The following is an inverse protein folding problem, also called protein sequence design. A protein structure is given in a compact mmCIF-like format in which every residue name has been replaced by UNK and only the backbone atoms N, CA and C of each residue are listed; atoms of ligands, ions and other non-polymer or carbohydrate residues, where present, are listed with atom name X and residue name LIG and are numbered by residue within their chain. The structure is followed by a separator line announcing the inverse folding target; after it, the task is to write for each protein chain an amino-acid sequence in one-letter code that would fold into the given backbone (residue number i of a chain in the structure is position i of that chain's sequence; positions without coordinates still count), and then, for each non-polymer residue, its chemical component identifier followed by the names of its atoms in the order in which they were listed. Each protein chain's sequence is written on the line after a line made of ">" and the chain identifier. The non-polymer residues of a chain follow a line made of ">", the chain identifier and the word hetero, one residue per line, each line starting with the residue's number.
data_IF_694465051169
#
_entry.id   IF_694465051169
#
_cell.length_a   1.000
_cell.length_b   1.000
_cell.length_c   1.000
_cell.angle_alpha   90.00
_cell.angle_beta   90.00
_cell.angle_gamma   90.00
#
_symmetry.space_group_name_H-M   'P 1'
#
loop_
_entity.id
_entity.type
_entity.pdbx_description
1 polymer ?
#
# COMPACT_ATOMS: atom_id res chain seq x y z
N UNK A 1 35.86 -6.77 23.40
CA UNK A 1 34.13 -6.67 23.48
C UNK A 1 33.84 -5.72 22.58
N UNK A 2 33.89 -5.22 21.68
CA UNK A 2 33.52 -4.47 20.77
C UNK A 2 32.21 -4.60 20.05
N UNK A 3 30.98 -3.77 20.61
CA UNK A 3 29.79 -3.86 20.01
C UNK A 3 29.59 -3.17 18.42
N UNK A 4 30.34 -3.95 17.48
CA UNK A 4 30.07 -3.63 15.96
C UNK A 4 28.36 -3.27 16.01
N UNK A 5 28.28 -2.05 15.96
CA UNK A 5 26.95 -1.16 15.56
C UNK A 5 26.95 -1.76 14.19
N UNK A 6 26.38 -2.47 13.96
CA UNK A 6 26.03 -2.52 12.16
C UNK A 6 24.94 -1.69 11.82
N UNK A 7 25.44 -1.02 11.27
CA UNK A 7 24.54 0.51 10.60
C UNK A 7 23.70 -0.77 9.01
N UNK A 8 22.49 -0.96 9.08
CA UNK A 8 22.15 -1.80 8.23
C UNK A 8 22.25 -1.30 6.81
N UNK A 9 23.27 -2.16 5.96
CA UNK A 9 23.86 -1.90 4.97
C UNK A 9 22.08 -2.01 3.94
N UNK A 10 22.01 -0.56 3.04
CA UNK A 10 20.71 -0.07 2.20
C UNK A 10 20.77 -1.39 1.17
N UNK A 11 20.94 -2.27 1.11
CA UNK A 11 21.52 -3.02 -0.20
C UNK A 11 20.95 -4.34 0.01
N UNK A 12 20.31 -4.90 1.11
CA UNK A 12 19.64 -6.35 1.47
C UNK A 12 17.99 -6.09 1.82
N UNK A 13 17.09 -6.48 0.63
CA UNK A 13 15.91 -6.59 0.33
C UNK A 13 15.44 -6.88 1.54
N UNK A 14 15.29 -7.65 2.21
CA UNK A 14 14.81 -8.99 3.31
C UNK A 14 15.36 -7.88 4.62
N UNK A 15 16.13 -7.35 4.86
CA UNK A 15 16.21 -6.62 6.08
C UNK A 15 15.54 -5.01 6.00
N UNK A 16 15.75 -4.23 4.87
CA UNK A 16 14.85 -2.94 4.28
C UNK A 16 13.40 -3.12 4.39
N UNK A 17 13.15 -4.97 3.88
CA UNK A 17 11.48 -5.30 3.85
C UNK A 17 10.81 -4.59 5.21
N UNK A 18 11.89 -6.02 5.97
CA UNK A 18 11.41 -5.87 7.62
C UNK A 18 11.53 -5.27 7.91
N UNK A 19 12.40 -4.11 7.91
CA UNK A 19 12.51 -2.66 8.73
C UNK A 19 11.13 -1.91 8.39
N UNK A 20 10.41 -1.14 7.30
CA UNK A 20 9.41 -1.05 6.74
C UNK A 20 8.39 -1.60 7.09
N UNK A 21 8.03 -3.07 7.42
CA UNK A 21 6.82 -3.01 8.17
C UNK A 21 6.95 -3.65 9.32
N UNK A 22 7.91 -3.07 9.84
CA UNK A 22 8.23 -3.38 11.59
C UNK A 22 7.94 -1.81 12.67
N UNK A 23 7.83 -1.21 11.49
CA UNK A 23 6.97 0.57 11.97
C UNK A 23 6.03 0.05 13.11
N UNK A 24 5.63 1.04 14.13
CA UNK A 24 5.14 1.45 15.20
C UNK A 24 3.71 1.45 14.53
N UNK A 25 3.66 2.02 13.33
CA UNK A 25 2.01 2.31 12.21
C UNK A 25 1.73 1.05 12.03
N UNK A 26 2.30 0.19 11.73
CA UNK A 26 1.81 -1.32 10.94
C UNK A 26 0.73 -2.12 12.47
N UNK A 27 1.92 -1.97 13.12
CA UNK A 27 0.66 -2.81 14.56
C UNK A 27 -0.40 -2.18 15.12
N UNK A 28 -0.79 -0.90 14.73
CA UNK A 28 -1.63 -0.12 14.87
C UNK A 28 -3.00 0.17 13.85
N UNK A 29 -2.86 -0.69 12.62
CA UNK A 29 -3.52 -0.45 11.30
C UNK A 29 -3.09 1.06 10.50
N UNK A 30 -2.13 1.49 11.07
CA UNK A 30 -1.67 2.89 10.11
C UNK A 30 -1.17 3.02 8.47
N UNK A 31 -0.93 4.02 8.30
CA UNK A 31 -0.14 3.85 6.64
C UNK A 31 0.61 3.81 6.55
N UNK A 32 1.37 3.16 5.80
CA UNK A 32 3.00 3.02 5.21
C UNK A 32 2.82 4.26 3.62
N UNK A 33 3.72 4.78 3.30
CA UNK A 33 4.12 5.75 2.02
C UNK A 33 5.51 5.26 2.02
N UNK A 34 5.79 5.20 0.48
CA UNK A 34 6.80 4.88 -0.51
C UNK A 34 6.44 5.38 -1.43
N UNK A 35 8.17 5.77 -2.34
CA UNK A 35 8.51 6.01 -3.24
C UNK A 35 8.28 4.76 -4.17
N UNK A 36 7.83 4.78 -5.67
CA UNK A 36 7.92 3.47 -6.38
C UNK A 36 9.36 3.20 -6.69
N UNK A 37 10.46 4.07 -7.33
CA UNK A 37 11.53 3.84 -7.26
C UNK A 37 12.30 3.71 -6.64
N UNK A 38 12.07 4.00 -5.36
CA UNK A 38 12.99 3.52 -4.18
C UNK A 38 12.57 2.05 -3.83
N UNK A 39 11.10 1.46 -3.88
CA UNK A 39 11.09 0.22 -3.73
C UNK A 39 11.47 -0.42 -4.76
N UNK A 40 11.46 -0.23 -5.76
CA UNK A 40 11.85 -1.24 -7.15
C UNK A 40 13.30 -1.27 -6.81
N UNK A 41 14.28 -0.21 -6.36
CA UNK A 41 15.68 -0.45 -6.95
C UNK A 41 16.10 -0.87 -4.71
N UNK A 42 15.70 -1.09 -4.13
CA UNK A 42 16.06 -1.45 -2.97
C UNK A 42 15.48 -3.39 -3.16
N UNK A 43 13.88 -3.22 -2.86
CA UNK A 43 13.53 -4.35 -2.84
C UNK A 43 13.02 -5.40 -3.83
N UNK A 44 13.05 -3.87 -4.93
CA UNK A 44 12.01 -5.25 -5.96
C UNK A 44 10.40 -4.96 -5.71
N UNK A 45 9.71 -4.46 -6.99
CA UNK A 45 8.44 -4.47 -6.65
C UNK A 45 7.57 -5.95 -6.49
N UNK A 46 8.07 -6.70 -7.17
CA UNK A 46 7.40 -8.44 -6.65
C UNK A 46 7.46 -8.77 -5.06
N UNK A 47 8.59 -8.17 -4.88
CA UNK A 47 8.70 -9.12 -3.37
C UNK A 47 8.62 -7.93 -2.39
N UNK A 48 7.98 -6.84 -2.42
CA UNK A 48 7.24 -5.86 -1.77
C UNK A 48 5.52 -5.89 -1.81
N UNK A 49 5.16 -6.18 -2.89
CA UNK A 49 3.68 -6.55 -3.25
C UNK A 49 3.39 -8.06 -2.34
N UNK A 50 3.88 -8.77 -2.68
CA UNK A 50 4.39 -10.27 -2.11
C UNK A 50 3.93 -10.14 -0.61
N UNK A 51 4.86 -9.33 0.31
CA UNK A 51 4.98 -8.95 1.57
C UNK A 51 3.49 -8.24 2.02
N UNK A 52 3.15 -7.43 1.39
CA UNK A 52 1.70 -6.66 1.82
C UNK A 52 0.99 -7.53 1.62
N UNK A 53 0.74 -8.85 0.33
CA UNK A 53 -0.14 -9.47 0.28
C UNK A 53 -0.46 -10.81 1.51
N UNK A 54 0.78 -11.07 1.64
CA UNK A 54 1.30 -12.06 3.16
C UNK A 54 0.41 -11.66 4.10
N UNK A 55 0.50 -10.12 4.58
CA UNK A 55 -0.41 -9.38 5.47
C UNK A 55 -1.43 -9.04 5.88
N UNK A 56 -2.09 -9.49 4.37
CA UNK A 56 -3.44 -9.27 4.07
C UNK A 56 -3.46 -7.73 3.97
N UNK A 57 -2.63 -6.93 4.13
CA UNK A 57 -2.67 -5.55 3.91
C UNK A 57 -3.36 -4.85 2.63
N UNK A 58 -3.76 -3.86 2.38
CA UNK A 58 -4.15 -2.98 0.82
C UNK A 58 -2.89 -1.79 0.35
N UNK A 59 -2.20 -2.38 -0.58
CA UNK A 59 -1.52 -1.59 -1.56
C UNK A 59 -2.09 -0.90 -2.96
N UNK A 60 -1.95 0.43 -2.90
CA UNK A 60 -2.16 1.03 -3.70
C UNK A 60 -1.12 1.57 -4.25
N UNK A 61 -0.96 2.10 -5.67
CA UNK A 61 -0.30 2.92 -6.57
C UNK A 61 -0.90 4.19 -7.01
N UNK A 62 -0.14 4.94 -7.09
CA UNK A 62 -1.01 6.67 -6.80
C UNK A 62 -0.07 7.46 -8.04
N UNK A 63 0.54 7.29 -9.21
CA UNK A 63 1.65 7.83 -9.57
C UNK A 63 3.16 7.56 -9.30
N UNK A 64 3.95 8.12 -8.61
CA UNK A 64 5.57 7.48 -8.46
C UNK A 64 5.35 6.91 -6.92
N UNK A 65 3.91 6.57 -6.30
CA UNK A 65 4.07 6.48 -4.81
C UNK A 65 3.20 5.20 -4.47
N UNK A 66 3.83 4.21 -3.79
CA UNK A 66 2.87 3.21 -2.91
C UNK A 66 2.84 3.60 -1.56
N UNK A 67 1.21 3.41 -1.32
CA UNK A 67 0.53 3.36 -0.19
C UNK A 67 0.01 1.95 0.41
N UNK A 68 0.18 1.60 1.49
CA UNK A 68 0.13 0.63 2.34
C UNK A 68 -1.33 0.78 2.94
N UNK A 69 -1.87 0.24 3.30
CA UNK A 69 -2.86 0.38 4.38
C UNK A 69 -2.72 -0.70 5.33
N UNK A 70 -2.50 -0.69 6.47
CA UNK A 70 -2.10 -2.04 7.39
C UNK A 70 -2.91 -2.81 7.81
N UNK A 71 -4.01 -2.75 7.25
CA UNK A 71 -5.04 -3.32 8.04
C UNK A 71 -5.87 -3.82 7.05
N UNK A 72 -7.28 -4.46 7.13
CA UNK A 72 -8.08 -5.42 6.37
C UNK A 72 -9.26 -4.49 5.83
N UNK A 73 -9.33 -3.64 6.66
CA UNK A 73 -10.88 -2.31 6.01
C UNK A 73 -10.63 -1.81 4.51
N UNK A 74 -12.14 -1.97 3.73
CA UNK A 74 -11.56 -1.41 2.36
C UNK A 74 -11.22 -0.16 2.29
N UNK A 75 -10.52 0.09 1.40
CA UNK A 75 -10.38 1.67 0.75
C UNK A 75 -11.30 2.30 -0.04
N UNK A 76 -11.94 3.18 0.40
CA UNK A 76 -12.93 4.13 -0.58
C UNK A 76 -12.86 5.39 -0.81
N UNK A 77 -12.96 5.99 -1.86
CA UNK A 77 -12.70 6.91 -2.30
C UNK A 77 -13.94 7.82 -2.20
N UNK A 78 -13.97 9.03 -1.41
CA UNK A 78 -14.68 9.83 -0.45
C UNK A 78 -15.24 11.44 -1.78
N UNK A 79 -14.37 11.62 -2.43
CA UNK A 79 -14.65 12.35 -3.09
C UNK A 79 -14.08 11.93 -4.93
N UNK A 80 -14.61 11.87 -5.34
CA UNK A 80 -14.86 11.93 -7.25
C UNK A 80 -14.67 13.27 -7.37
N UNK A 81 -13.55 13.20 -8.69
CA UNK A 81 -13.23 14.10 -9.68
C UNK A 81 -14.12 14.25 -10.46
N UNK A 82 -14.34 15.15 -11.59
CA UNK A 82 -14.75 14.72 -13.24
C UNK A 82 -13.57 15.49 -14.25
N UNK A 83 -13.14 14.98 -14.87
CA UNK A 83 -13.88 13.39 -15.31
C UNK A 83 -12.99 12.57 -14.22
N UNK A 84 -13.49 11.03 -13.77
CA UNK A 84 -12.65 10.45 -12.68
C UNK A 84 -11.65 9.94 -13.78
N UNK A 85 -10.31 9.77 -12.69
CA UNK A 85 -8.92 8.95 -12.83
C UNK A 85 -8.78 8.09 -11.74
N UNK A 86 -9.13 6.98 -12.14
CA UNK A 86 -9.18 5.64 -10.97
C UNK A 86 -8.44 4.83 -12.36
N UNK A 87 -7.75 3.50 -12.27
CA UNK A 87 -7.56 2.63 -13.00
C UNK A 87 -8.86 1.86 -13.14
N UNK A 88 -8.74 0.92 -14.00
CA UNK A 88 -9.99 0.26 -14.46
C UNK A 88 -10.17 -1.04 -13.48
N UNK A 89 -8.60 -1.71 -12.72
CA UNK A 89 -8.77 -1.96 -11.75
C UNK A 89 -9.47 -1.92 -10.51
N UNK A 90 -9.63 -0.14 -10.44
CA UNK A 90 -10.43 -0.09 -9.06
C UNK A 90 -11.84 0.41 -8.98
N UNK A 91 -12.44 0.28 -10.42
CA UNK A 91 -13.41 0.11 -10.32
C UNK A 91 -14.07 -1.51 -10.80
N UNK A 92 -14.84 -2.20 -9.78
CA UNK A 92 -16.03 -1.81 -9.72
C UNK A 92 -16.57 -2.15 -8.14
N UNK A 93 -17.32 -0.75 -7.60
CA UNK A 93 -17.96 -0.94 -5.97
C UNK A 93 -19.55 -0.54 -5.72
N UNK A 94 -19.47 0.92 -6.90
CA UNK A 94 -21.04 1.68 -6.62
C UNK A 94 -21.35 1.43 -7.78
N UNK A 95 -21.84 -0.08 -8.00
CA UNK A 95 -23.16 -0.59 -8.58
C UNK A 95 -24.75 -1.01 -7.73
N UNK A 96 -24.61 -0.62 -6.76
CA UNK A 96 -25.81 -0.73 -6.37
C UNK A 96 -26.37 0.46 -5.00
N UNK A 97 -27.37 0.99 -5.98
CA UNK A 97 -28.43 1.28 -4.92
C UNK A 97 -28.64 2.91 -5.61
N UNK A 98 -28.15 3.05 -6.87
CA UNK A 98 -29.59 4.52 -7.69
C UNK A 98 -30.00 4.27 -8.56
N UNK A 99 -29.93 3.10 -9.31
CA UNK A 99 -31.37 2.89 -10.47
C UNK A 99 -32.51 2.45 -9.33
N UNK A 100 -32.69 2.19 -8.41
CA UNK A 100 -34.35 1.75 -7.17
C UNK A 100 -35.07 2.67 -6.88
N UNK A 101 -34.46 3.55 -7.08
CA UNK A 101 -35.52 4.71 -6.53
C UNK A 101 -36.17 5.73 -7.47
N UNK A 102 -35.90 5.34 -9.13
CA UNK A 102 -36.53 6.44 -9.77
C UNK A 102 -37.60 5.80 -10.62
N UNK A 103 -38.05 4.30 -10.06
CA UNK A 103 -39.50 3.87 -10.75
C UNK A 103 -39.88 3.21 -9.62
N UNK A 104 -40.81 3.96 -8.58
CA UNK A 104 -41.95 3.43 -7.87
C UNK A 104 -42.50 5.00 -8.00
#
# INVERSE_FOLDING_TARGET
>A
MLYRMTTPCPLDPVHWLRSVFSAKAVGRGGVIHRAVRDVERIAGRELFVAEVHRRGFTLVENGEQFVVFCNRDPVRLIVERDPPKLSERAYPVFQRSTELRRTS
#
